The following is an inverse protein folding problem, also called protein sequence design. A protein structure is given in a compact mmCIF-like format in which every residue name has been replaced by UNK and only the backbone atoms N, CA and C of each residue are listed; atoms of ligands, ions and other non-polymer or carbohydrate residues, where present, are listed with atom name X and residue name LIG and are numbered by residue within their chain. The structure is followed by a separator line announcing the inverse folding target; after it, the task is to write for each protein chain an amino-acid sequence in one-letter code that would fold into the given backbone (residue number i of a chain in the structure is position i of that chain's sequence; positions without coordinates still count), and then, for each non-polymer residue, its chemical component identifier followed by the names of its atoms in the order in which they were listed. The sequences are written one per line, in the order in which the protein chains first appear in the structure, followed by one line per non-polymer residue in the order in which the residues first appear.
data_IF_539434648432
#
_entry.id   IF_539434648432
#
_cell.length_a   1.000
_cell.length_b   1.000
_cell.length_c   1.000
_cell.angle_alpha   90.00
_cell.angle_beta   90.00
_cell.angle_gamma   90.00
#
_symmetry.space_group_name_H-M   'P 1'
#
loop_
_entity.id
_entity.type
_entity.pdbx_description
1 polymer ?
#
# COMPACT_ATOMS: atom_id res chain seq x y z
N UNK A 1 17.45 8.34 -13.65
CA UNK A 1 16.64 7.42 -15.11
C UNK A 1 16.22 7.85 -15.91
N UNK A 2 16.49 7.97 -17.50
CA UNK A 2 15.56 8.72 -18.01
C UNK A 2 14.40 7.80 -18.14
N UNK A 3 13.24 8.02 -17.59
CA UNK A 3 11.71 7.41 -17.55
C UNK A 3 11.25 8.51 -17.95
N UNK A 4 10.34 8.35 -18.49
CA UNK A 4 8.92 9.07 -19.60
C UNK A 4 7.76 8.76 -18.58
N UNK A 5 7.13 9.83 -18.08
CA UNK A 5 5.89 9.14 -17.66
C UNK A 5 4.89 8.76 -18.31
N UNK A 6 3.93 7.85 -17.92
CA UNK A 6 3.99 7.64 -16.86
C UNK A 6 4.95 6.54 -16.24
N UNK A 7 5.07 6.79 -15.05
CA UNK A 7 5.84 5.62 -14.22
C UNK A 7 5.86 5.77 -12.91
N UNK A 8 5.83 4.92 -12.26
CA UNK A 8 5.50 4.68 -10.60
C UNK A 8 7.14 4.48 -9.94
N UNK A 9 7.21 4.62 -8.37
CA UNK A 9 8.00 3.97 -7.68
C UNK A 9 7.73 3.53 -6.56
N UNK A 10 7.81 3.08 -6.12
CA UNK A 10 7.55 1.88 -4.62
C UNK A 10 8.23 1.49 -4.00
N UNK A 11 7.56 1.90 -2.04
CA UNK A 11 8.70 1.57 -1.48
C UNK A 11 7.67 1.11 -0.35
N UNK A 12 8.29 0.26 0.26
CA UNK A 12 7.74 -0.36 1.83
C UNK A 12 9.29 0.07 2.83
N UNK A 13 9.08 0.51 4.25
CA UNK A 13 9.81 1.06 4.71
C UNK A 13 9.36 1.77 6.15
N UNK A 14 10.21 2.11 6.99
CA UNK A 14 9.89 2.23 8.42
C UNK A 14 9.80 3.84 8.36
N UNK A 15 8.31 4.21 8.89
CA UNK A 15 8.04 5.51 9.12
C UNK A 15 8.02 5.76 10.79
N UNK A 16 7.67 7.29 11.27
CA UNK A 16 7.93 7.59 12.90
C UNK A 16 7.27 8.47 12.52
N UNK A 17 6.25 8.51 13.36
CA UNK A 17 5.31 10.22 13.85
C UNK A 17 4.83 9.72 15.50
N UNK A 18 5.29 11.50 15.47
CA UNK A 18 5.19 11.56 17.25
C UNK A 18 3.81 11.93 17.23
N UNK A 19 2.97 10.59 17.49
CA UNK A 19 1.93 10.53 18.24
C UNK A 19 1.65 10.59 19.82
N UNK A 20 0.81 11.28 20.14
CA UNK A 20 0.67 12.02 21.78
C UNK A 20 0.19 10.86 22.13
N UNK A 21 -1.34 10.46 21.72
CA UNK A 21 -1.71 9.09 22.37
C UNK A 21 -1.51 7.79 21.56
N UNK A 22 -1.13 6.94 21.72
CA UNK A 22 -1.08 5.19 20.95
C UNK A 22 -2.57 4.84 21.21
N UNK A 23 -3.33 4.03 20.26
CA UNK A 23 -4.23 3.48 20.45
C UNK A 23 -4.45 2.16 19.31
N UNK A 24 -5.84 1.30 19.89
CA UNK A 24 -6.14 0.31 19.60
C UNK A 24 -4.98 -0.35 18.75
N UNK A 25 -3.84 -0.92 19.29
CA UNK A 25 -3.41 -2.11 18.82
C UNK A 25 -2.26 -1.58 18.17
N UNK A 26 -2.42 -2.44 16.92
CA UNK A 26 -1.15 -1.66 15.75
C UNK A 26 -1.64 -0.28 14.93
N UNK A 27 -3.29 -0.02 15.21
CA UNK A 27 -3.76 0.57 14.31
C UNK A 27 -2.96 2.28 14.41
N UNK A 28 -2.69 2.88 15.42
CA UNK A 28 -1.62 3.97 15.95
C UNK A 28 -0.43 3.68 16.66
N UNK A 29 0.50 4.08 16.01
CA UNK A 29 2.07 3.46 17.15
C UNK A 29 2.44 4.73 15.91
N UNK A 30 3.34 4.72 17.32
CA UNK A 30 4.90 5.82 16.45
C UNK A 30 5.68 5.53 15.83
N UNK A 31 6.10 3.86 16.02
CA UNK A 31 6.84 3.40 14.71
C UNK A 31 5.75 2.62 14.23
N UNK A 32 6.21 2.59 12.42
CA UNK A 32 4.90 1.73 11.80
C UNK A 32 5.74 1.55 9.61
N UNK A 33 5.64 0.36 9.20
CA UNK A 33 5.92 0.26 7.79
C UNK A 33 4.62 1.01 7.25
N UNK A 34 5.05 1.83 6.01
CA UNK A 34 4.31 2.78 5.31
C UNK A 34 5.02 2.52 4.03
N UNK A 35 3.66 1.57 3.26
CA UNK A 35 3.92 1.36 1.85
C UNK A 35 3.62 2.56 0.46
N UNK A 36 4.03 3.41 0.03
CA UNK A 36 3.48 4.20 -0.59
C UNK A 36 4.53 3.94 -2.48
N UNK A 37 3.29 4.63 -2.95
CA UNK A 37 3.83 4.62 -4.79
C UNK A 37 3.43 6.03 -5.09
N UNK A 38 4.92 6.27 -5.81
CA UNK A 38 5.13 7.66 -6.08
C UNK A 38 4.65 7.71 -7.40
N UNK A 39 3.45 8.01 -8.14
CA UNK A 39 3.18 7.40 -9.42
C UNK A 39 3.37 9.19 -10.52
N UNK A 40 3.87 9.11 -11.14
CA UNK A 40 4.50 10.68 -11.61
C UNK A 40 3.88 10.41 -13.84
N UNK A 41 3.84 11.23 -13.56
CA UNK A 41 2.14 11.64 -14.62
C UNK A 41 2.72 12.72 -15.25
N UNK A 42 2.33 13.37 -16.43
CA UNK A 42 2.27 14.51 -17.38
C UNK A 42 1.24 15.46 -16.69
N UNK A 43 1.35 16.64 -16.12
CA UNK A 43 0.15 17.96 -16.07
C UNK A 43 -0.90 17.97 -16.81
N UNK A 44 -2.01 17.67 -16.35
CA UNK A 44 -3.13 17.70 -17.26
C UNK A 44 -3.58 16.03 -16.94
N UNK A 45 -3.20 14.92 -17.09
CA UNK A 45 -3.44 14.07 -16.87
C UNK A 45 -4.05 13.32 -15.92
N UNK A 46 -3.24 13.81 -14.50
CA UNK A 46 -3.68 14.14 -13.35
C UNK A 46 -4.84 13.55 -12.39
N UNK A 47 -6.32 13.78 -12.62
CA UNK A 47 -7.71 13.52 -12.57
C UNK A 47 -7.72 11.98 -12.64
N UNK A 48 -7.52 11.82 -14.20
CA UNK A 48 -8.00 10.38 -14.69
C UNK A 48 -6.71 9.53 -14.20
N UNK A 49 -5.55 9.52 -13.78
CA UNK A 49 -4.66 8.63 -13.18
C UNK A 49 -4.97 8.59 -11.67
N UNK A 50 -5.57 9.67 -10.95
CA UNK A 50 -5.96 9.81 -9.63
C UNK A 50 -7.13 9.04 -9.29
N UNK A 51 -8.20 9.06 -10.38
CA UNK A 51 -9.47 8.08 -10.71
C UNK A 51 -8.84 6.58 -10.58
N UNK A 52 -8.30 5.97 -11.42
CA UNK A 52 -7.41 4.57 -12.03
C UNK A 52 -6.73 4.34 -10.41
N UNK A 53 -6.05 5.16 -10.23
CA UNK A 53 -5.25 4.17 -8.60
C UNK A 53 -6.41 4.26 -7.49
N UNK A 54 -6.91 5.09 -7.25
CA UNK A 54 -8.75 4.89 -6.57
C UNK A 54 -8.91 3.41 -6.80
N UNK A 55 -9.28 2.88 -7.80
CA UNK A 55 -10.29 2.07 -8.49
C UNK A 55 -9.39 0.75 -8.11
N UNK A 56 -7.92 0.49 -8.68
CA UNK A 56 -6.88 -0.05 -8.51
C UNK A 56 -6.54 -0.40 -7.05
N UNK A 57 -6.81 0.33 -6.03
CA UNK A 57 -6.49 0.47 -4.94
C UNK A 57 -7.63 -0.36 -4.01
N UNK A 58 -8.66 -0.08 -4.04
CA UNK A 58 -9.76 -0.57 -3.41
C UNK A 58 -9.76 -2.28 -4.14
N UNK A 59 -9.70 -2.30 -5.46
CA UNK A 59 -9.67 -3.68 -5.92
C UNK A 59 -8.51 -4.37 -5.43
N UNK A 60 -7.39 -4.19 -5.03
CA UNK A 60 -6.13 -4.33 -4.43
C UNK A 60 -6.72 -5.39 -3.30
N UNK A 61 -7.13 -4.30 -2.23
CA UNK A 61 -7.57 -5.06 -0.77
C UNK A 61 -8.64 -5.74 -1.02
N UNK A 62 -9.30 -5.71 -2.12
CA UNK A 62 -10.26 -7.18 -2.22
C UNK A 62 -10.00 -8.26 -2.45
N UNK A 63 -8.87 -8.12 -3.27
CA UNK A 63 -7.83 -9.11 -3.75
C UNK A 63 -6.82 -9.56 -2.01
N UNK A 64 -6.90 -8.93 -1.74
CA UNK A 64 -5.88 -9.34 -0.19
C UNK A 64 -7.09 -9.84 0.97
N UNK A 65 -8.64 -9.75 0.42
CA UNK A 65 -9.70 -10.36 1.38
C UNK A 65 -10.48 -9.41 2.12
N UNK A 66 -10.07 -8.53 2.17
CA UNK A 66 -10.74 -7.11 2.91
C UNK A 66 -12.05 -7.11 2.19
N UNK A 67 -13.08 -7.15 2.39
CA UNK A 67 -14.67 -7.11 1.93
C UNK A 67 -15.05 -5.72 1.65
N UNK A 68 -15.56 -5.60 0.40
CA UNK A 68 -16.04 -4.78 -0.47
C UNK A 68 -16.88 -3.93 0.55
N UNK A 69 -17.78 -4.73 1.12
CA UNK A 69 -19.40 -3.90 1.59
C UNK A 69 -18.47 -3.28 3.23
N UNK A 70 -17.10 -3.51 3.42
CA UNK A 70 -16.49 -2.89 4.77
C UNK A 70 -15.86 -1.57 4.09
N UNK A 71 -15.35 -1.55 2.81
CA UNK A 71 -14.69 -0.45 2.56
C UNK A 71 -15.65 0.94 2.16
N UNK A 72 -15.34 1.65 2.23
CA UNK A 72 -15.85 3.06 1.86
C UNK A 72 -14.83 4.29 1.26
N UNK A 73 -15.52 4.87 0.42
CA UNK A 73 -14.68 5.38 -0.26
C UNK A 73 -15.25 7.40 0.23
N UNK A 74 -14.26 7.63 1.17
CA UNK A 74 -14.29 9.04 1.36
C UNK A 74 -13.55 10.29 0.65
N UNK A 75 -13.68 11.27 -0.10
CA UNK A 75 -13.17 12.08 -0.68
C UNK A 75 -13.08 13.34 0.44
N UNK A 76 -11.70 13.44 0.21
CA UNK A 76 -11.51 14.63 1.82
C UNK A 76 -11.71 16.16 1.23
N UNK A 77 -12.87 16.84 2.34
CA UNK A 77 -12.88 17.90 1.59
C UNK A 77 -12.13 19.10 1.53
N UNK A 78 -12.24 20.21 0.70
CA UNK A 78 -11.31 21.04 0.34
C UNK A 78 -10.71 21.59 1.24
N UNK A 79 -11.02 22.14 2.36
CA UNK A 79 -11.09 23.01 3.73
C UNK A 79 -9.68 21.81 4.46
N UNK A 80 -9.71 20.02 4.55
CA UNK A 80 -9.28 19.41 4.83
C UNK A 80 -7.89 18.94 4.35
N UNK A 81 -7.94 19.39 3.22
CA UNK A 81 -6.55 19.23 2.32
C UNK A 81 -5.57 19.02 2.79
N UNK A 82 -4.30 18.64 2.93
CA UNK A 82 -3.38 19.12 3.10
C UNK A 82 -2.91 19.97 2.33
N UNK A 83 -1.88 20.59 2.50
CA UNK A 83 -1.00 21.76 1.66
C UNK A 83 -0.44 21.64 0.19
N UNK A 84 -0.17 20.27 0.18
CA UNK A 84 0.58 19.81 -0.82
C UNK A 84 -0.51 18.86 -2.15
N UNK A 85 -1.81 18.85 -1.68
CA UNK A 85 -2.66 17.65 -2.42
C UNK A 85 -3.74 19.03 -2.70
N UNK A 86 -4.10 18.50 -4.47
CA UNK A 86 -5.14 19.29 -5.03
C UNK A 86 -6.63 18.05 -4.53
N UNK A 87 -6.50 17.03 -4.48
CA UNK A 87 -7.26 16.56 -3.89
C UNK A 87 -7.60 15.07 -3.46
N UNK A 88 -7.76 14.29 -2.60
CA UNK A 88 -7.31 13.02 -2.00
C UNK A 88 -8.71 12.09 -1.36
N UNK A 89 -8.41 10.92 -1.89
CA UNK A 89 -9.71 9.63 -1.53
C UNK A 89 -9.16 9.17 -0.36
N UNK A 90 -9.72 8.97 0.38
CA UNK A 90 -9.08 7.60 1.07
C UNK A 90 -10.03 6.74 1.80
N UNK A 91 -9.76 5.25 1.28
CA UNK A 91 -10.14 4.56 1.67
C UNK A 91 -10.38 3.94 3.03
N UNK A 92 -11.54 4.05 3.46
CA UNK A 92 -11.98 3.71 4.78
C UNK A 92 -12.18 2.23 5.06
N UNK A 93 -12.06 2.05 5.96
CA UNK A 93 -12.47 0.68 6.18
C UNK A 93 -13.08 0.04 8.24
N UNK A 94 -14.10 -0.20 7.95
CA UNK A 94 -14.69 -0.51 9.38
C UNK A 94 -13.81 -1.22 10.03
N UNK A 95 -12.90 -1.27 10.83
CA UNK A 95 -12.43 -1.92 11.87
C UNK A 95 -13.04 -1.97 13.19
N UNK A 96 -12.75 -3.17 14.33
CA UNK A 96 -13.57 -2.91 15.09
C UNK A 96 -14.10 -2.06 15.99
N UNK A 97 -13.06 -0.92 15.86
CA UNK A 97 -13.34 0.51 17.15
C UNK A 97 -13.77 1.07 16.05
N UNK A 98 -14.55 0.75 15.10
CA UNK A 98 -15.01 2.21 14.31
C UNK A 98 -14.42 2.21 12.75
N UNK A 99 -15.07 3.13 11.93
CA UNK A 99 -14.54 3.43 10.60
C UNK A 99 -13.46 4.14 10.71
N UNK A 100 -12.29 4.06 10.02
CA UNK A 100 -10.87 4.51 10.05
C UNK A 100 -10.26 4.20 9.16
N UNK A 101 -9.55 5.51 8.20
CA UNK A 101 -9.04 5.69 6.87
C UNK A 101 -7.67 3.93 7.26
N UNK A 102 -8.00 3.26 6.18
CA UNK A 102 -7.05 1.79 5.63
C UNK A 102 -5.89 2.92 4.73
N UNK A 103 -5.99 3.36 3.77
CA UNK A 103 -5.19 4.08 3.04
C UNK A 103 -5.89 5.35 2.49
N UNK A 104 -4.49 5.91 2.43
CA UNK A 104 -4.99 7.38 1.33
C UNK A 104 -4.36 7.61 -0.10
N UNK A 105 -5.15 8.27 -1.34
CA UNK A 105 -4.73 8.60 -2.52
C UNK A 105 -4.64 10.08 -2.79
N UNK A 106 -3.78 10.34 -2.85
CA UNK A 106 -3.40 11.89 -3.17
C UNK A 106 -2.95 12.11 -4.48
N UNK A 107 -3.56 12.96 -4.74
CA UNK A 107 -2.98 14.17 -6.06
C UNK A 107 -2.30 15.07 -5.27
N UNK A 108 -0.80 14.97 -5.15
CA UNK A 108 -0.24 15.89 -5.19
C UNK A 108 0.75 17.30 -6.04
N UNK A 109 -0.02 16.90 -7.15
CA UNK A 109 0.38 18.17 -8.22
C UNK A 109 2.11 17.22 -8.72
N UNK A 110 2.52 19.32 -8.80
CA UNK A 110 3.91 19.48 -8.84
C UNK A 110 4.54 19.65 -7.70
N UNK A 111 3.80 19.63 -6.50
CA UNK A 111 4.24 20.58 -5.35
C UNK A 111 5.42 19.94 -4.97
N UNK A 112 5.83 18.36 -4.60
CA UNK A 112 7.00 18.00 -4.63
C UNK A 112 8.03 18.35 -5.66
N UNK A 113 8.12 17.98 -6.31
CA UNK A 113 9.10 17.96 -7.13
C UNK A 113 9.54 19.69 -7.88
N UNK A 114 8.62 20.01 -7.78
CA UNK A 114 8.32 21.78 -7.88
C UNK A 114 9.04 22.53 -6.45
N UNK A 115 8.84 21.79 -5.57
CA UNK A 115 9.61 22.33 -4.44
C UNK A 115 10.95 22.05 -4.45
N UNK A 116 11.42 21.01 -4.87
CA UNK A 116 12.92 20.13 -4.91
C UNK A 116 13.53 20.64 -6.04
N UNK A 117 13.19 21.05 -7.30
CA UNK A 117 13.85 21.72 -8.28
C UNK A 117 14.65 22.42 -8.25
N UNK A 118 15.88 22.28 -9.12
CA UNK A 118 16.84 23.24 -9.09
C UNK A 118 16.14 24.51 -10.31
N UNK A 119 16.12 25.91 -9.94
CA UNK A 119 15.62 26.97 -11.43
C UNK A 119 14.37 26.89 -11.32
N UNK A 120 13.15 26.90 -10.33
CA UNK A 120 12.14 27.26 -10.01
C UNK A 120 11.69 27.50 -11.32
N UNK A 121 12.44 29.11 -11.27
CA UNK A 121 11.80 30.02 -12.35
C UNK A 121 11.73 29.94 -13.48
N UNK A 122 12.37 28.67 -13.86
CA UNK A 122 12.05 28.37 -15.84
C UNK A 122 11.22 27.18 -15.66
N UNK A 123 10.39 27.11 -14.89
CA UNK A 123 9.05 26.20 -14.97
C UNK A 123 7.87 26.85 -14.61
N UNK A 124 6.79 26.33 -15.60
CA UNK A 124 5.61 26.48 -14.61
C UNK A 124 5.03 25.34 -13.62
N UNK A 125 5.10 25.81 -12.63
CA UNK A 125 5.03 25.20 -11.32
C UNK A 125 3.45 25.68 -10.80
N UNK A 126 2.50 24.64 -10.72
CA UNK A 126 0.52 24.85 -10.69
C UNK A 126 0.88 25.24 -8.89
N UNK A 127 1.57 24.30 -8.32
CA UNK A 127 1.45 24.68 -6.56
C UNK A 127 1.88 25.79 -6.37
N UNK A 128 1.73 26.05 -4.85
CA UNK A 128 2.32 26.98 -4.70
C UNK A 128 3.34 26.64 -3.28
N UNK A 129 4.38 26.60 -4.40
CA UNK A 129 5.66 26.11 -3.42
C UNK A 129 6.71 27.56 -2.72
N UNK A 130 7.39 27.13 -2.01
CA UNK A 130 8.51 28.45 -1.34
C UNK A 130 9.45 28.19 -2.01
N UNK A 131 10.36 29.41 -2.27
CA UNK A 131 11.63 29.73 -3.12
C UNK A 131 13.14 28.85 -2.48
N UNK A 132 12.84 27.79 -3.64
CA UNK A 132 14.48 26.55 -3.06
C UNK A 132 15.67 27.24 -3.91
N UNK A 133 16.61 27.74 -3.33
CA UNK A 133 17.65 28.11 -3.67
C UNK A 133 19.13 27.40 -3.52
N UNK A 134 18.83 26.37 -2.66
CA UNK A 134 19.57 25.38 -2.50
C UNK A 134 19.14 24.33 -3.34
N UNK A 135 18.77 23.95 -3.88
CA UNK A 135 18.08 22.83 -5.02
C UNK A 135 19.81 22.70 -6.06
N UNK A 136 20.18 21.64 -6.02
CA UNK A 136 21.06 21.18 -7.25
C UNK A 136 20.38 20.31 -8.35
N UNK A 137 19.50 19.78 -8.04
CA UNK A 137 18.79 18.55 -8.81
C UNK A 137 17.64 19.28 -9.70
N UNK A 138 17.75 18.44 -11.30
CA UNK A 138 16.63 19.16 -12.14
C UNK A 138 15.56 18.19 -12.12
N UNK A 139 14.58 18.32 -11.66
CA UNK A 139 13.27 17.44 -11.69
C UNK A 139 12.69 17.60 -12.31
N UNK A 140 12.71 18.34 -13.40
CA UNK A 140 11.55 18.44 -15.02
C UNK A 140 11.94 17.43 -15.57
N UNK A 141 11.04 17.42 -16.71
CA UNK A 141 10.97 16.28 -18.11
C UNK A 141 10.70 17.42 -19.25
N UNK A 142 11.75 17.05 -20.13
CA UNK A 142 11.10 17.58 -21.41
C UNK A 142 10.02 16.72 -22.23
N UNK A 143 9.20 17.14 -22.96
CA UNK A 143 7.64 16.75 -23.33
C UNK A 143 8.58 16.74 -25.19
N UNK A 144 8.75 15.90 -25.44
CA UNK A 144 9.29 15.32 -26.67
C UNK A 144 8.75 15.70 -28.20
N UNK A 145 7.13 16.17 -27.79
CA UNK A 145 6.51 16.56 -29.13
C UNK A 145 6.53 18.20 -29.00
N UNK A 146 5.88 18.58 -27.81
CA UNK A 146 6.63 20.29 -27.59
C UNK A 146 7.76 20.72 -27.39
N UNK A 147 8.51 20.18 -27.32
CA UNK A 147 9.84 20.76 -26.60
C UNK A 147 10.13 21.09 -25.40
N UNK A 148 9.05 21.50 -24.74
CA UNK A 148 8.75 22.19 -23.53
C UNK A 148 9.40 21.77 -22.53
N UNK A 149 9.25 22.18 -21.38
CA UNK A 149 9.96 21.33 -19.95
C UNK A 149 8.66 21.93 -18.93
N UNK A 150 8.37 20.14 -18.20
CA UNK A 150 7.00 20.40 -16.91
C UNK A 150 7.64 19.85 -16.19
N UNK A 151 7.63 19.92 -14.87
CA UNK A 151 7.46 19.17 -13.43
C UNK A 151 6.16 18.19 -13.67
N UNK A 152 6.88 16.73 -13.47
CA UNK A 152 5.45 15.62 -13.51
C UNK A 152 4.68 16.19 -12.09
N UNK A 153 3.03 15.94 -12.50
CA UNK A 153 2.38 15.69 -10.93
C UNK A 153 2.80 14.19 -10.36
N UNK A 154 2.10 14.12 -8.96
CA UNK A 154 2.86 13.05 -8.57
C UNK A 154 1.08 12.63 -7.77
N UNK A 155 0.79 11.23 -8.49
CA UNK A 155 -0.51 10.70 -7.19
C UNK A 155 0.62 9.44 -6.23
N UNK A 156 -0.39 9.74 -5.48
CA UNK A 156 0.74 8.72 -4.08
C UNK A 156 -0.43 8.22 -3.61
N UNK A 157 -0.76 6.16 -3.84
CA UNK A 157 -1.49 5.78 -2.94
C UNK A 157 -0.06 5.18 -1.76
N UNK A 158 -1.01 5.63 -0.35
CA UNK A 158 -0.12 5.55 0.78
C UNK A 158 -0.58 5.15 2.39
N UNK A 159 -0.39 3.72 2.54
CA UNK A 159 -1.04 3.05 3.34
C UNK A 159 -0.10 2.67 4.49
N UNK A 160 -0.25 2.29 6.07
CA UNK A 160 0.67 1.90 7.06
C UNK A 160 0.03 0.30 6.83
N UNK A 161 1.22 -0.30 6.77
CA UNK A 161 1.17 -1.64 6.47
C UNK A 161 0.61 -2.30 7.81
N UNK A 162 0.47 -2.29 9.22
CA UNK A 162 0.08 -2.59 10.53
C UNK A 162 -1.22 -2.16 10.24
N UNK A 163 -1.83 -1.58 9.84
CA UNK A 163 -3.08 -1.39 9.69
C UNK A 163 -3.77 -2.04 8.46
N UNK A 164 -3.60 -2.58 7.27
CA UNK A 164 -3.01 -3.57 6.60
C UNK A 164 -3.65 -4.51 7.13
N UNK A 165 -2.42 -5.47 7.41
CA UNK A 165 -2.47 -6.76 8.92
C UNK A 165 -3.49 -6.78 9.57
N UNK A 166 -4.05 -5.44 10.06
CA UNK A 166 -5.07 -5.04 11.29
C UNK A 166 -6.50 -5.35 10.44
N UNK A 167 -6.70 -4.54 9.34
CA UNK A 167 -7.78 -5.08 8.41
C UNK A 167 -8.08 -7.00 8.13
N UNK A 168 -6.97 -7.27 7.57
CA UNK A 168 -7.08 -8.65 6.89
C UNK A 168 -7.19 -9.67 7.96
N UNK A 169 -6.37 -9.29 9.19
CA UNK A 169 -6.67 -10.66 10.12
C UNK A 169 -8.02 -10.28 10.60
N UNK A 170 -8.56 -8.62 10.59
CA UNK A 170 -10.36 -8.87 11.41
C UNK A 170 -10.99 -9.37 10.04
N UNK A 171 -10.98 -9.21 8.71
CA UNK A 171 -11.71 -10.11 7.90
C UNK A 171 -11.44 -12.05 8.34
N UNK A 172 -10.40 -12.09 8.50
CA UNK A 172 -9.84 -13.42 8.29
C UNK A 172 -10.34 -14.56 9.49
N UNK A 173 -10.07 -13.19 10.75
CA UNK A 173 -10.98 -14.04 12.17
C UNK A 173 -12.50 -14.53 12.11
N UNK A 174 -12.62 -16.00 12.04
CA UNK A 174 -13.82 -16.55 11.74
C UNK A 174 -14.01 -17.41 13.13
N UNK A 175 -15.23 -17.67 14.06
CA UNK A 175 -15.69 -18.44 14.93
C UNK A 175 -16.23 -19.56 14.30
N UNK A 176 -15.65 -20.55 14.60
CA UNK A 176 -16.72 -21.61 14.11
C UNK A 176 -17.64 -22.24 15.20
N UNK A 177 -18.51 -22.24 15.44
CA UNK A 177 -19.29 -22.45 16.45
C UNK A 177 -19.98 -23.88 16.22
N UNK A 178 -20.40 -24.62 15.28
CA UNK A 178 -20.06 -26.10 15.03
C UNK A 178 -18.91 -26.60 15.81
N UNK A 179 -17.97 -26.59 15.29
CA UNK A 179 -16.59 -27.16 15.85
C UNK A 179 -16.14 -26.44 16.68
N UNK A 180 -16.52 -25.42 17.65
CA UNK A 180 -15.86 -24.81 18.93
C UNK A 180 -14.57 -24.79 18.30
N UNK A 181 -14.42 -23.89 17.38
CA UNK A 181 -12.94 -23.65 17.35
C UNK A 181 -12.65 -22.07 16.48
N UNK A 182 -11.64 -21.33 16.27
CA UNK A 182 -11.46 -20.43 15.66
C UNK A 182 -10.41 -20.35 15.22
N UNK A 183 -10.38 -19.50 13.52
CA UNK A 183 -10.05 -20.21 12.14
C UNK A 183 -9.30 -18.82 11.96
N UNK A 184 -8.25 -18.39 11.46
CA UNK A 184 -8.00 -17.05 10.27
C UNK A 184 -8.24 -18.01 8.67
N UNK A 185 -9.37 -17.43 8.20
CA UNK A 185 -9.49 -17.51 6.76
C UNK A 185 -8.79 -16.65 5.86
N UNK A 186 -7.41 -16.68 6.12
CA UNK A 186 -6.59 -15.95 5.21
C UNK A 186 -6.82 -16.57 3.94
N UNK A 187 -6.68 -15.17 2.56
CA UNK A 187 -6.09 -15.51 1.42
C UNK A 187 -5.14 -16.37 1.06
N UNK A 188 -4.76 -17.60 0.54
CA UNK A 188 -3.70 -18.61 0.33
C UNK A 188 -2.05 -18.00 0.37
N UNK A 189 -2.12 -16.48 -0.59
CA UNK A 189 -0.83 -15.93 -1.09
C UNK A 189 -0.88 -15.12 0.10
N UNK A 190 -1.27 -14.94 1.04
CA UNK A 190 -1.45 -14.21 2.40
C UNK A 190 -0.29 -15.11 3.37
N UNK A 191 -1.09 -16.60 3.65
CA UNK A 191 -0.87 -17.52 4.58
C UNK A 191 0.33 -18.03 4.87
N UNK A 192 1.07 -17.91 5.98
CA UNK A 192 2.34 -17.68 6.27
C UNK A 192 2.96 -19.50 5.98
N UNK A 193 1.89 -20.01 6.30
CA UNK A 193 2.07 -21.59 5.96
C UNK A 193 0.83 -22.02 4.94
N UNK A 194 1.77 -22.58 3.80
CA UNK A 194 1.01 -22.76 2.69
C UNK A 194 0.40 -24.43 2.63
N UNK A 195 0.82 -25.60 3.42
CA UNK A 195 0.60 -26.74 3.50
C UNK A 195 1.00 -27.48 4.72
N UNK A 196 0.48 -28.27 5.68
CA UNK A 196 1.14 -29.17 6.57
C UNK A 196 1.31 -30.74 6.00
N UNK A 197 1.69 -31.36 5.77
CA UNK A 197 2.09 -32.77 6.07
C UNK A 197 2.08 -33.40 7.29
N UNK A 198 0.94 -34.29 7.55
CA UNK A 198 0.79 -34.52 9.15
C UNK A 198 1.20 -36.52 9.19
N UNK A 199 2.00 -37.08 9.39
CA UNK A 199 1.76 -38.18 9.39
C UNK A 199 0.83 -38.61 9.97
N UNK A 200 0.32 -39.99 9.84
CA UNK A 200 -0.53 -40.72 10.51
C UNK A 200 -0.56 -41.31 11.93
N UNK A 201 0.92 -41.67 12.14
CA UNK A 201 1.16 -42.13 13.23
C UNK A 201 3.10 -41.19 13.52
N UNK A 202 3.42 -40.86 14.40
CA UNK A 202 4.73 -40.44 14.29
C UNK A 202 5.45 -41.10 15.35
N UNK A 203 5.36 -42.44 15.47
CA UNK A 203 6.40 -43.42 15.89
C UNK A 203 6.35 -44.19 14.92
N UNK A 204 5.93 -44.63 13.59
CA UNK A 204 6.12 -45.17 12.52
C UNK A 204 7.34 -44.21 11.63
N UNK A 205 8.48 -44.80 11.38
CA UNK A 205 9.54 -43.96 11.10
C UNK A 205 9.37 -44.37 9.39
N UNK A 206 8.51 -45.07 8.52
CA UNK A 206 8.47 -45.16 6.95
C UNK A 206 7.59 -44.13 6.74
N UNK A 207 6.66 -44.01 7.57
CA UNK A 207 5.58 -42.72 7.71
C UNK A 207 6.21 -41.31 7.69
N UNK A 208 7.12 -41.30 8.60
CA UNK A 208 7.91 -39.57 9.05
C UNK A 208 8.71 -39.73 7.57
N UNK A 209 9.14 -40.54 7.25
CA UNK A 209 10.27 -40.53 6.29
C UNK A 209 9.50 -40.04 4.81
N UNK A 210 7.83 -40.11 4.77
CA UNK A 210 7.31 -40.26 3.78
C UNK A 210 6.75 -38.93 3.93
N UNK A 211 6.38 -38.22 4.91
CA UNK A 211 6.25 -36.91 4.86
C UNK A 211 6.95 -35.67 5.09
N UNK A 212 8.54 -36.67 5.54
CA UNK A 212 9.60 -35.49 4.99
C UNK A 212 9.98 -35.34 3.67
N UNK A 213 9.15 -36.41 2.64
CA UNK A 213 10.35 -36.43 1.27
C UNK A 213 8.68 -35.72 0.32
N UNK A 214 7.57 -36.15 0.94
CA UNK A 214 6.61 -34.74 0.38
C UNK A 214 6.66 -33.43 0.86
N UNK A 215 7.27 -33.05 1.81
CA UNK A 215 7.32 -31.47 1.98
C UNK A 215 8.76 -31.17 1.55
N UNK A 216 9.52 -32.08 1.10
CA UNK A 216 10.53 -31.78 0.37
C UNK A 216 10.13 -31.43 -1.28
N UNK A 217 9.30 -31.99 -1.74
CA UNK A 217 8.86 -31.94 -3.23
C UNK A 217 8.09 -31.27 -3.33
N UNK A 218 7.17 -30.47 -1.92
CA UNK A 218 6.29 -29.67 -1.92
C UNK A 218 6.92 -28.38 -2.08
N UNK A 219 7.91 -28.13 -1.75
CA UNK A 219 8.87 -27.05 -1.22
C UNK A 219 9.71 -26.76 -2.67
N UNK A 220 10.24 -27.79 -3.26
CA UNK A 220 10.96 -27.71 -4.38
C UNK A 220 10.29 -27.34 -5.84
N UNK A 221 8.53 -27.33 -5.38
CA UNK A 221 7.75 -26.40 -6.17
C UNK A 221 7.52 -25.48 -6.27
N UNK A 222 8.35 -24.70 -5.28
CA UNK A 222 8.23 -23.07 -5.20
C UNK A 222 6.79 -22.42 -4.67
N UNK A 223 6.15 -23.75 -3.39
CA UNK A 223 4.71 -23.23 -2.77
C UNK A 223 5.02 -22.73 -1.84
N UNK A 224 5.99 -22.39 -1.10
CA UNK A 224 6.85 -22.00 0.19
C UNK A 224 6.89 -22.69 1.68
N UNK A 225 7.07 -21.99 2.50
CA UNK A 225 6.69 -22.66 3.85
C UNK A 225 5.77 -23.84 4.02
N UNK A 226 6.22 -25.17 4.20
CA UNK A 226 5.65 -26.31 4.27
C UNK A 226 5.78 -26.65 5.35
N UNK A 227 4.85 -27.32 6.50
CA UNK A 227 5.49 -27.51 7.73
C UNK A 227 5.22 -29.17 8.12
N UNK A 228 5.76 -29.92 8.91
CA UNK A 228 5.40 -30.94 9.25
C UNK A 228 4.86 -31.20 11.00
N UNK A 229 3.45 -31.89 11.35
CA UNK A 229 2.89 -31.65 12.45
C UNK A 229 2.89 -32.84 13.06
#
# INVERSE_FOLDING_TARGET
TCRTPPFGIAQIGKSFRNEITLRNFIFRVREFEQMELEFFVKPGSDEDWHKYWVDQRLKWWSEQGVSSDKLKLLEVEKEELSHYSKATFDIMYEFPHGLEELEGVANRTDFDLGSHTKNQEDYEIKAKVTPNKSSTTKLAIQDLESKKWYIPFVIEPSAGVERGVLAILNEAYTQEDENNRTVLKLKSHLSPIKAAVIPLKRNNSDLVNLANKIKSELQSLGLGRVMIE
#
